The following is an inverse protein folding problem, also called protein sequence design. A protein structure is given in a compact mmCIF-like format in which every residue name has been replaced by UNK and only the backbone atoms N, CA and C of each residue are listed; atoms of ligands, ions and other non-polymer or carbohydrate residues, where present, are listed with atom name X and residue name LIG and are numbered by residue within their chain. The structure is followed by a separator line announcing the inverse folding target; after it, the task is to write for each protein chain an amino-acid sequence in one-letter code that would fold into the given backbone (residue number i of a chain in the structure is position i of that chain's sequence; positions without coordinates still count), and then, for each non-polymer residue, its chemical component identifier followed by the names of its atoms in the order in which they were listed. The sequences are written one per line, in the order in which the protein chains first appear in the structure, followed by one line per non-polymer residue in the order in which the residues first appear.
data_IF_512366425241
#
_entry.id   IF_512366425241
#
_cell.length_a   1.000
_cell.length_b   1.000
_cell.length_c   1.000
_cell.angle_alpha   90.00
_cell.angle_beta   90.00
_cell.angle_gamma   90.00
#
_symmetry.space_group_name_H-M   'P 1'
#
loop_
_entity.id
_entity.type
_entity.pdbx_description
1 polymer ?
#
# COMPACT_ATOMS: atom_id res chain seq x y z
N UNK A 1 -14.48 -9.84 1.59
CA UNK A 1 -13.49 -10.02 2.67
C UNK A 1 -13.28 -10.56 3.79
N UNK A 2 -12.77 -11.72 4.62
CA UNK A 2 -12.87 -11.64 6.04
C UNK A 2 -12.56 -10.36 6.89
N UNK A 3 -12.12 -9.93 7.84
CA UNK A 3 -11.57 -8.41 8.08
C UNK A 3 -10.49 -9.24 8.16
N UNK A 4 -9.42 -7.86 7.92
CA UNK A 4 -7.80 -8.28 7.94
C UNK A 4 -6.63 -8.31 9.13
N UNK A 5 -6.16 -9.29 9.08
CA UNK A 5 -5.39 -10.12 10.48
C UNK A 5 -3.83 -9.55 9.75
N UNK A 6 -3.08 -9.21 11.40
CA UNK A 6 -2.09 -8.91 11.06
C UNK A 6 -0.87 -9.89 10.67
N UNK A 7 -1.85 -11.17 11.26
CA UNK A 7 -0.68 -12.70 11.30
C UNK A 7 -1.04 -12.94 9.97
N UNK A 8 -1.92 -12.20 8.90
CA UNK A 8 -2.14 -13.30 7.64
C UNK A 8 -2.32 -12.00 6.85
N UNK A 9 -1.09 -11.12 6.99
CA UNK A 9 -1.30 -9.95 6.02
C UNK A 9 0.32 -9.66 5.17
N UNK A 10 0.29 -9.15 3.87
CA UNK A 10 1.58 -8.17 3.75
C UNK A 10 1.09 -6.44 3.32
N UNK A 11 2.10 -5.72 3.56
CA UNK A 11 1.93 -4.57 2.95
C UNK A 11 2.78 -4.21 2.20
N UNK A 12 2.14 -4.02 1.23
CA UNK A 12 2.81 -3.95 -0.29
C UNK A 12 2.49 -2.18 -0.92
N UNK A 13 4.18 -1.67 -0.88
CA UNK A 13 4.20 -0.53 -1.03
C UNK A 13 4.90 0.58 -2.58
N UNK A 14 3.84 0.68 -3.40
CA UNK A 14 3.74 0.29 -4.79
C UNK A 14 4.79 1.76 -5.27
N UNK A 15 5.63 1.51 -6.13
CA UNK A 15 5.94 2.80 -6.74
C UNK A 15 6.32 4.25 -6.16
N UNK A 16 6.51 4.91 -4.44
CA UNK A 16 6.56 5.93 -4.16
C UNK A 16 8.01 6.83 -4.59
N UNK A 17 8.23 7.18 -5.21
CA UNK A 17 9.33 7.55 -5.90
C UNK A 17 9.57 9.06 -6.18
N UNK A 18 11.01 9.37 -6.21
CA UNK A 18 10.92 10.85 -5.62
C UNK A 18 10.73 11.76 -7.26
N UNK A 19 11.14 11.46 -8.43
CA UNK A 19 10.32 12.08 -9.35
C UNK A 19 8.75 12.25 -9.81
N UNK A 20 8.00 11.10 -9.58
CA UNK A 20 7.20 11.17 -9.37
C UNK A 20 6.10 11.65 -8.77
N UNK A 21 6.43 11.57 -7.42
CA UNK A 21 5.69 12.10 -5.96
C UNK A 21 4.75 14.01 -6.28
N UNK A 22 6.13 14.55 -7.08
CA UNK A 22 5.99 15.84 -7.26
C UNK A 22 4.55 15.92 -8.25
N UNK A 23 4.08 15.04 -9.16
CA UNK A 23 3.03 15.03 -10.26
C UNK A 23 1.79 14.77 -9.45
N UNK A 24 2.06 14.20 -8.28
CA UNK A 24 0.83 12.95 -7.99
C UNK A 24 -0.27 14.12 -6.99
N UNK A 25 -1.87 14.24 -7.25
CA UNK A 25 -2.46 14.89 -6.19
C UNK A 25 -2.60 14.52 -4.70
N UNK A 26 -2.12 15.36 -3.93
CA UNK A 26 -2.15 14.92 -2.86
C UNK A 26 -1.23 13.89 -2.31
N UNK A 27 -0.02 14.04 -3.00
CA UNK A 27 1.15 13.26 -2.49
C UNK A 27 1.55 13.25 -1.36
N UNK A 28 1.73 14.20 -0.86
CA UNK A 28 2.43 14.47 1.21
C UNK A 28 1.02 13.76 1.81
N UNK A 29 -0.45 13.30 1.23
CA UNK A 29 -0.96 12.87 2.00
C UNK A 29 -1.21 11.04 1.95
N UNK A 30 -0.72 11.12 0.66
CA UNK A 30 -0.34 9.43 0.35
C UNK A 30 1.00 9.16 1.38
N UNK A 31 1.66 10.02 1.26
CA UNK A 31 2.97 9.38 1.61
C UNK A 31 2.67 9.64 3.26
N UNK A 32 2.14 10.18 4.12
CA UNK A 32 1.60 10.46 5.32
C UNK A 32 0.89 9.02 5.77
N UNK A 33 -0.38 9.07 4.78
CA UNK A 33 -0.76 6.80 5.17
C UNK A 33 0.15 6.06 4.61
N UNK A 34 0.78 6.02 3.64
CA UNK A 34 2.00 4.76 3.76
C UNK A 34 2.85 5.12 5.04
N UNK A 35 3.57 5.92 5.26
CA UNK A 35 3.77 6.02 6.92
C UNK A 35 3.27 5.52 7.98
N UNK A 36 2.25 5.85 8.15
CA UNK A 36 1.66 5.15 9.22
C UNK A 36 1.19 3.82 9.26
N UNK A 37 1.33 3.18 7.95
CA UNK A 37 0.75 1.71 7.23
C UNK A 37 2.18 1.02 7.56
N UNK A 38 3.37 1.14 7.38
CA UNK A 38 4.78 0.64 7.54
C UNK A 38 4.94 0.59 8.72
N UNK A 39 4.79 2.18 9.79
CA UNK A 39 4.76 2.16 10.79
C UNK A 39 4.00 0.68 11.95
N UNK A 40 2.70 0.74 11.34
CA UNK A 40 1.69 -0.41 11.99
C UNK A 40 2.43 -1.66 11.82
N UNK A 41 2.64 -2.17 10.40
CA UNK A 41 2.86 -2.73 10.32
C UNK A 41 4.49 -3.70 10.74
N UNK A 42 5.34 -2.48 11.25
CA UNK A 42 6.40 -2.91 12.07
C UNK A 42 6.27 -3.07 13.30
N UNK A 43 5.15 -2.51 14.04
CA UNK A 43 4.29 -3.03 15.94
C UNK A 43 3.88 -4.58 15.51
N UNK A 44 3.21 -4.39 14.73
CA UNK A 44 2.44 -5.63 14.75
C UNK A 44 2.71 -7.11 13.74
N UNK A 45 3.91 -6.72 13.68
CA UNK A 45 4.77 -7.71 12.63
C UNK A 45 4.00 -8.35 11.38
N UNK A 46 3.98 -7.39 11.04
CA UNK A 46 3.39 -7.43 9.38
C UNK A 46 4.51 -7.27 8.72
N UNK A 47 5.14 -8.40 7.46
CA UNK A 47 5.28 -7.66 6.16
C UNK A 47 5.46 -6.78 5.61
N UNK A 48 6.42 -6.15 5.04
CA UNK A 48 6.32 -5.03 4.65
C UNK A 48 7.29 -5.35 2.95
N UNK A 49 6.97 -5.13 1.96
CA UNK A 49 7.44 -4.87 0.45
C UNK A 49 7.07 -3.53 -0.27
N UNK A 50 8.18 -3.31 -1.12
CA UNK A 50 7.86 -2.20 -2.15
C UNK A 50 8.68 -2.29 -2.83
N UNK A 51 8.25 -1.42 -4.44
CA UNK A 51 9.03 -1.50 -5.69
C UNK A 51 8.82 -0.37 -6.34
N UNK A 52 9.77 -0.17 -7.14
CA UNK A 52 10.38 0.70 -7.50
C UNK A 52 10.08 0.82 -9.13
N UNK A 53 9.51 1.47 -9.71
CA UNK A 53 9.49 1.47 -11.27
C UNK A 53 10.32 2.17 -12.02
N UNK A 54 11.28 1.67 -12.60
CA UNK A 54 12.58 2.49 -13.45
C UNK A 54 13.36 3.39 -12.63
N UNK A 55 13.64 3.19 -12.28
CA UNK A 55 14.49 3.76 -11.21
C UNK A 55 15.50 5.01 -11.64
N UNK A 56 15.79 4.40 -12.89
CA UNK A 56 16.76 5.29 -13.77
C UNK A 56 15.97 6.67 -14.07
N UNK A 57 14.73 6.50 -14.61
CA UNK A 57 13.84 7.39 -14.94
C UNK A 57 12.91 8.06 -13.98
N UNK A 58 12.23 7.88 -12.92
CA UNK A 58 11.56 8.01 -12.06
C UNK A 58 12.16 8.37 -10.23
N UNK A 59 13.46 7.97 -10.26
CA UNK A 59 14.44 8.51 -8.80
C UNK A 59 14.20 6.60 -8.20
N UNK A 60 14.78 6.83 -6.84
CA UNK A 60 14.46 6.22 -6.11
C UNK A 60 13.27 6.39 -5.38
N UNK A 61 12.96 5.50 -4.04
CA UNK A 61 11.68 5.23 -3.27
C UNK A 61 11.96 6.65 -2.15
N UNK A 62 11.28 7.50 -2.17
CA UNK A 62 11.30 9.12 -0.98
C UNK A 62 12.18 8.65 0.02
N UNK A 63 12.86 9.49 0.40
CA UNK A 63 14.09 8.96 1.82
C UNK A 63 12.91 8.83 2.69
N UNK A 64 11.71 9.47 3.24
CA UNK A 64 10.88 8.86 4.37
C UNK A 64 10.66 7.82 4.32
N UNK A 65 10.37 7.05 3.27
CA UNK A 65 9.86 6.04 3.38
C UNK A 65 10.70 5.02 3.33
N UNK A 66 11.44 5.05 2.15
CA UNK A 66 12.78 4.16 2.00
C UNK A 66 13.08 3.89 3.61
N UNK A 67 13.43 4.57 4.41
CA UNK A 67 14.42 4.51 6.08
C UNK A 67 13.41 3.63 6.75
N UNK A 68 12.17 3.48 6.69
CA UNK A 68 11.20 3.10 7.43
C UNK A 68 11.11 1.44 6.66
N UNK A 69 11.58 0.70 5.47
CA UNK A 69 11.30 -0.53 4.93
C UNK A 69 11.75 -1.54 5.54
N UNK A 70 12.15 -2.48 5.80
CA UNK A 70 12.50 -3.64 6.29
C UNK A 70 13.76 -4.06 5.46
N UNK A 71 13.35 -3.96 3.91
CA UNK A 71 14.77 -4.43 3.49
C UNK A 71 14.11 -3.28 1.84
N UNK A 72 15.51 -3.33 0.28
CA UNK A 72 15.62 -2.11 -0.37
C UNK A 72 14.27 -2.68 -1.31
N UNK A 73 13.76 -1.82 -2.00
CA UNK A 73 12.37 -1.70 -3.02
C UNK A 73 12.96 -2.74 -3.74
N UNK A 74 11.92 -3.42 -4.47
CA UNK A 74 12.19 -4.35 -5.60
C UNK A 74 12.51 -3.53 -7.10
N UNK A 75 13.20 -3.62 -8.01
CA UNK A 75 13.38 -2.75 -9.04
C UNK A 75 12.04 -3.81 -10.05
N UNK A 76 11.59 -2.75 -10.95
CA UNK A 76 10.46 -3.44 -12.21
C UNK A 76 10.70 -2.18 -13.14
N UNK A 77 9.87 -2.93 -14.29
CA UNK A 77 9.83 -1.96 -15.86
C UNK A 77 8.36 -2.46 -15.65
N UNK A 78 7.65 -3.43 -15.58
CA UNK A 78 6.29 -3.99 -15.91
C UNK A 78 5.35 -2.74 -14.84
N UNK A 79 4.18 -2.83 -15.32
CA UNK A 79 3.33 -1.76 -14.00
C UNK A 79 2.62 -2.74 -13.36
N UNK A 80 2.44 -3.78 -13.38
CA UNK A 80 2.03 -4.74 -12.54
C UNK A 80 3.24 -5.20 -11.58
N UNK A 81 3.01 -5.36 -10.40
CA UNK A 81 4.08 -6.02 -9.42
C UNK A 81 3.98 -7.11 -9.84
N UNK A 82 5.13 -7.65 -10.48
CA UNK A 82 5.88 -9.16 -10.64
C UNK A 82 6.68 -9.39 -9.56
N UNK A 83 6.45 -8.92 -8.55
CA UNK A 83 7.08 -9.19 -7.04
C UNK A 83 6.41 -10.56 -6.53
N UNK A 84 6.79 -11.81 -5.82
CA UNK A 84 5.87 -12.84 -5.21
C UNK A 84 5.62 -11.49 -3.58
N UNK A 85 4.76 -10.90 -3.42
CA UNK A 85 4.41 -10.48 -1.79
C UNK A 85 4.61 -11.21 -0.72
N UNK A 86 4.60 -12.40 -1.09
CA UNK A 86 4.82 -13.98 0.21
C UNK A 86 3.39 -13.96 0.14
N UNK A 87 3.30 -14.82 1.55
CA UNK A 87 1.66 -15.48 1.61
C UNK A 87 0.55 -14.09 2.42
N UNK A 88 -0.60 -14.76 2.32
CA UNK A 88 -1.55 -13.98 3.28
C UNK A 88 -1.77 -12.63 2.29
N UNK A 89 -3.30 -11.84 2.64
CA UNK A 89 -3.64 -10.67 2.56
C UNK A 89 -2.88 -9.59 2.26
N UNK A 90 -2.75 -9.56 0.34
CA UNK A 90 -2.36 -8.49 0.19
C UNK A 90 -2.93 -6.86 0.73
N UNK A 91 -2.51 -6.19 1.37
CA UNK A 91 -2.42 -5.22 1.09
C UNK A 91 -1.75 -3.84 0.86
N UNK A 92 -2.63 -2.85 -0.50
CA UNK A 92 -1.35 -2.43 -1.31
C UNK A 92 -1.72 -0.77 -1.13
N UNK A 93 -0.88 -0.06 -0.79
CA UNK A 93 -1.20 1.64 -1.31
C UNK A 93 0.62 1.32 -2.18
N UNK A 94 0.17 3.15 -2.48
CA UNK A 94 1.04 3.58 -3.57
C UNK A 94 0.63 4.34 -4.52
N UNK A 95 1.47 4.50 -5.67
CA UNK A 95 0.63 5.07 -7.30
C UNK A 95 1.62 4.31 -8.42
N UNK A 96 0.93 4.42 -9.21
CA UNK A 96 0.07 5.37 -9.66
C UNK A 96 -1.50 4.68 -9.56
N UNK A 97 -2.58 4.64 -8.61
CA UNK A 97 -3.37 4.15 -8.45
C UNK A 97 -4.55 3.41 -9.62
N UNK A 98 -4.16 4.01 -10.68
CA UNK A 98 -5.25 3.63 -12.37
C UNK A 98 -3.64 2.71 -12.92
N UNK A 99 -2.67 2.90 -12.82
CA UNK A 99 -1.67 2.20 -13.45
C UNK A 99 -0.72 1.41 -12.76
N UNK A 100 0.10 1.21 -11.39
CA UNK A 100 0.80 0.37 -11.34
C UNK A 100 -0.18 -0.78 -10.26
N UNK A 101 -0.87 0.09 -9.57
CA UNK A 101 -1.64 -0.05 -8.22
C UNK A 101 -2.50 -0.99 -8.97
N UNK A 102 -3.56 -0.36 -9.82
CA UNK A 102 -4.64 -0.96 -10.64
C UNK A 102 -4.02 -2.49 -11.27
N UNK A 103 -2.84 -2.26 -12.30
CA UNK A 103 -2.50 -3.99 -12.73
C UNK A 103 -1.84 -4.99 -11.55
N UNK A 104 -1.12 -4.15 -10.59
CA UNK A 104 -0.78 -5.53 -9.27
C UNK A 104 -2.11 -6.11 -8.65
N UNK A 105 -2.97 -5.53 -8.42
CA UNK A 105 -4.11 -5.75 -7.37
C UNK A 105 -5.15 -6.68 -8.47
N UNK A 106 -5.36 -6.16 -9.89
CA UNK A 106 -5.97 -7.09 -10.77
C UNK A 106 -5.29 -8.06 -10.98
N UNK A 107 -4.37 -8.54 -11.09
CA UNK A 107 -3.27 -9.53 -11.35
C UNK A 107 -3.13 -10.43 -10.20
N UNK A 108 -2.71 -9.98 -9.10
CA UNK A 108 -2.80 -10.70 -7.78
C UNK A 108 -4.52 -11.05 -7.59
N UNK A 109 -5.39 -11.00 -7.96
CA UNK A 109 -6.60 -10.91 -7.60
C UNK A 109 -6.95 -12.19 -8.66
N UNK A 110 -6.60 -11.77 -9.73
CA UNK A 110 -6.65 -13.41 -10.97
C UNK A 110 -5.70 -14.82 -10.67
N UNK A 111 -5.02 -14.22 -9.90
CA UNK A 111 -4.56 -15.34 -9.43
C UNK A 111 -4.89 -16.08 -8.08
N UNK A 112 -6.13 -15.65 -7.77
CA UNK A 112 -7.02 -15.79 -6.41
C UNK A 112 -6.74 -15.57 -5.16
N UNK A 113 -5.96 -14.56 -5.24
CA UNK A 113 -5.17 -14.02 -3.95
C UNK A 113 -6.28 -13.26 -3.12
N UNK A 114 -6.52 -12.96 -2.20
CA UNK A 114 -6.88 -12.01 -1.01
C UNK A 114 -5.96 -10.71 -1.69
N UNK A 115 -6.83 -9.28 -1.51
CA UNK A 115 -6.63 -8.03 -1.64
C UNK A 115 -6.99 -6.98 -1.31
N UNK A 116 -6.67 -6.19 -0.64
CA UNK A 116 -7.18 -4.72 -0.48
C UNK A 116 -6.39 -3.36 -0.41
N UNK A 117 -6.78 -2.59 -1.26
CA UNK A 117 -5.95 -1.43 -1.74
C UNK A 117 -6.92 0.44 -0.99
N UNK A 118 -5.47 0.13 -0.15
CA UNK A 118 -6.19 1.32 0.86
C UNK A 118 -6.21 2.43 -0.35
N UNK A 119 -7.17 3.06 0.12
CA UNK A 119 -7.87 4.43 -0.88
C UNK A 119 -7.02 5.40 -0.82
N UNK A 120 -6.79 6.10 0.84
CA UNK A 120 -6.16 7.31 1.58
C UNK A 120 -4.49 7.18 1.29
N UNK A 121 -3.71 5.37 1.32
CA UNK A 121 -2.28 5.63 0.46
C UNK A 121 -2.40 5.36 -0.69
N UNK A 122 -3.08 5.45 -1.81
CA UNK A 122 -2.77 5.34 -2.98
C UNK A 122 -3.44 6.85 -4.03
N UNK A 123 -2.48 6.95 -4.90
CA UNK A 123 -1.79 8.65 -5.74
C UNK A 123 -2.07 8.36 -7.15
N UNK A 124 -2.65 9.39 -7.32
CA UNK A 124 -2.63 9.72 -9.22
C UNK A 124 -2.41 10.95 -9.62
N UNK A 125 -1.83 11.00 -10.90
CA UNK A 125 -2.09 12.86 -11.07
C UNK A 125 -3.26 13.50 -10.76
N UNK A 126 -3.98 12.63 -10.87
CA UNK A 126 -5.44 13.41 -11.60
C UNK A 126 -6.57 12.55 -10.62
N UNK A 127 -7.07 13.00 -9.39
CA UNK A 127 -8.09 12.46 -8.59
C UNK A 127 -9.33 11.95 -9.77
N UNK A 128 -9.85 12.16 -10.64
CA UNK A 128 -10.72 11.09 -11.69
C UNK A 128 -10.54 9.75 -11.65
N UNK A 129 -8.91 9.79 -12.11
CA UNK A 129 -8.16 8.83 -12.71
C UNK A 129 -7.91 7.54 -11.53
N UNK A 130 -7.94 8.37 -10.05
CA UNK A 130 -7.69 7.81 -9.03
C UNK A 130 -8.92 6.82 -8.52
N UNK A 131 -10.43 7.83 -8.77
CA UNK A 131 -11.41 7.77 -8.31
C UNK A 131 -12.01 6.19 -9.13
N UNK A 132 -11.78 6.59 -10.52
CA UNK A 132 -11.91 5.57 -11.86
C UNK A 132 -11.42 4.19 -11.56
N UNK A 133 -10.19 3.99 -10.93
CA UNK A 133 -9.03 3.19 -10.59
C UNK A 133 -9.87 2.41 -9.30
N UNK A 134 -9.90 2.91 -8.03
CA UNK A 134 -10.40 2.53 -6.93
C UNK A 134 -12.19 1.87 -7.51
N UNK A 135 -12.61 2.47 -8.22
CA UNK A 135 -14.35 1.60 -8.98
C UNK A 135 -14.18 0.23 -9.39
N UNK A 136 -12.96 0.36 -10.28
CA UNK A 136 -12.98 -0.80 -11.79
C UNK A 136 -12.19 -1.77 -10.55
N UNK A 137 -11.43 -1.39 -9.59
CA UNK A 137 -10.72 -2.87 -8.29
C UNK A 137 -11.86 -3.29 -7.72
N UNK A 138 -12.47 -2.20 -7.19
CA UNK A 138 -14.25 -2.65 -6.34
C UNK A 138 -14.55 -3.59 -7.35
N UNK A 139 -14.94 -3.35 -8.87
CA UNK A 139 -15.62 -4.11 -9.60
C UNK A 139 -15.68 -5.78 -9.98
N UNK A 140 -14.10 -5.58 -9.75
CA UNK A 140 -13.21 -7.05 -9.76
C UNK A 140 -13.02 -7.49 -8.19
N UNK A 141 -13.17 -7.40 -7.55
CA UNK A 141 -13.72 -7.87 -6.12
C UNK A 141 -12.18 -7.78 -5.64
N UNK A 142 -11.79 -6.28 -5.26
CA UNK A 142 -10.54 -5.79 -4.32
C UNK A 142 -11.20 -5.26 -3.55
N UNK A 143 -11.27 -5.32 -2.70
CA UNK A 143 -11.43 -4.40 -1.40
C UNK A 143 -11.28 -2.94 -1.58
N UNK A 144 -11.70 -2.32 -0.97
CA UNK A 144 -10.84 -0.73 -0.88
C UNK A 144 -11.27 -0.66 0.60
N UNK A 145 -10.42 -0.06 1.47
CA UNK A 145 -10.55 0.36 2.57
C UNK A 145 -9.59 1.31 2.89
N UNK A 146 -9.70 2.22 3.79
CA UNK A 146 -9.06 3.03 4.65
C UNK A 146 -7.74 2.35 5.37
N UNK A 147 -6.59 3.92 5.28
CA UNK A 147 -5.35 3.30 6.76
C UNK A 147 -5.78 2.99 8.08
N UNK A 148 -7.16 3.79 8.06
CA UNK A 148 -7.72 3.26 9.70
C UNK A 148 -8.46 2.52 9.84
N UNK A 149 -8.95 1.40 9.11
CA UNK A 149 -9.73 0.42 8.99
C UNK A 149 -8.64 -0.94 8.97
N UNK A 150 -7.53 -0.60 8.28
CA UNK A 150 -6.64 -1.39 7.98
C UNK A 150 -5.47 -1.90 9.51
N UNK A 151 -5.51 -0.33 9.98
CA UNK A 151 -5.10 -0.54 11.16
C UNK A 151 -5.67 -1.09 12.66
N UNK A 152 -6.58 -0.84 12.58
CA UNK A 152 -7.64 -1.32 13.32
C UNK A 152 -8.42 -2.41 13.19
N UNK A 153 -8.35 -3.04 12.27
CA UNK A 153 -8.66 -4.91 12.04
C UNK A 153 -7.16 -5.17 12.11
N UNK A 154 -6.09 -5.18 11.76
CA UNK A 154 -5.31 -5.65 12.41
C UNK A 154 -4.76 -5.80 13.92
N UNK A 155 -5.09 -4.47 14.93
CA UNK A 155 -5.42 -4.27 16.37
C UNK A 155 -6.08 -5.52 16.72
N UNK A 156 -7.16 -6.00 15.90
CA UNK A 156 -8.35 -6.78 16.61
C UNK A 156 -9.39 -5.96 17.76
N UNK A 157 -8.34 -5.94 18.94
CA UNK A 157 -8.84 -5.79 20.35
C UNK A 157 -8.19 -4.45 20.62
N UNK A 158 -8.92 -3.52 21.99
CA UNK A 158 -8.17 -2.62 22.42
C UNK A 158 -7.37 -3.12 23.12
N UNK A 159 -7.30 -4.55 24.10
CA UNK A 159 -6.43 -4.70 24.91
C UNK A 159 -5.28 -4.90 24.02
N UNK A 160 -5.10 -5.48 23.03
CA UNK A 160 -4.00 -5.35 21.90
C UNK A 160 -2.03 -4.35 22.24
N UNK A 161 -1.41 -5.51 22.89
CA UNK A 161 -0.45 -4.54 23.38
C UNK A 161 0.51 -3.27 22.45
N UNK A 162 0.10 -3.64 21.39
CA UNK A 162 0.50 -2.16 20.64
C UNK A 162 -0.22 -1.19 20.35
N UNK A 163 -1.75 -1.22 20.78
CA UNK A 163 -2.95 -0.19 20.57
C UNK A 163 -2.58 0.79 20.74
N UNK A 164 -1.86 1.00 22.26
CA UNK A 164 -1.62 2.92 22.28
C UNK A 164 -0.88 3.16 21.61
N UNK A 165 0.27 2.71 20.81
CA UNK A 165 1.20 2.87 19.99
C UNK A 165 0.86 3.13 18.12
N UNK A 166 0.03 1.91 18.09
CA UNK A 166 -0.80 2.39 16.68
C UNK A 166 -1.76 3.70 16.99
N UNK A 167 -2.62 3.68 18.02
CA UNK A 167 -3.36 4.84 18.03
C UNK A 167 -2.75 5.82 17.96
N UNK A 168 -1.43 6.30 18.21
CA UNK A 168 -0.89 7.74 17.83
C UNK A 168 -0.27 7.99 16.74
N UNK A 169 -0.65 6.95 15.93
CA UNK A 169 -0.21 6.83 14.29
C UNK A 169 -1.56 7.57 13.49
N UNK A 170 -2.35 7.25 13.97
CA UNK A 170 -4.26 7.85 13.75
C UNK A 170 -4.77 8.98 13.85
N UNK A 171 -4.41 9.56 15.38
CA UNK A 171 -4.16 10.52 15.74
C UNK A 171 -3.19 11.88 15.07
#
# INVERSE_FOLDING_TARGET
MPLLRADDSVLLVVDLQERLMPAIASADAVLDKTTRLIRAAGLLGVDVRATEQNPAGLGATVADIANLLPRPAELKTSFGAEIDPGDGTVIIAGCEAHVCVLQTALALRASGREVAVVADAVGSRSEPDRERALDRMRAHGVDVVTAEMVMFEWLHDSDNPAFRDVLRLIK
#
